data_IF_627728533053
#
_entry.id   IF_627728533053
#
_cell.length_a   1.000
_cell.length_b   1.000
_cell.length_c   1.000
_cell.angle_alpha   90.00
_cell.angle_beta   90.00
_cell.angle_gamma   90.00
#
_symmetry.space_group_name_H-M   'P 1'
#
loop_
_entity.id
_entity.type
_entity.pdbx_description
1 polymer ?
#
# COMPACT_ATOMS: atom_id res chain seq x y z
N UNK A 1 8.70 -19.18 7.94
CA UNK A 1 8.56 -18.23 9.12
C UNK A 1 7.75 -17.14 8.67
N UNK A 2 5.94 -17.62 8.99
CA UNK A 2 5.17 -16.16 8.25
C UNK A 2 5.05 -15.88 9.40
N UNK A 3 4.80 -14.77 10.14
CA UNK A 3 4.63 -13.78 10.93
C UNK A 3 3.21 -13.28 10.41
N UNK A 4 2.77 -13.74 10.54
CA UNK A 4 0.86 -13.34 11.35
C UNK A 4 1.23 -12.94 12.82
N UNK A 5 0.23 -11.72 12.68
CA UNK A 5 -0.07 -10.51 13.53
C UNK A 5 1.00 -9.80 14.09
N UNK A 6 1.37 -8.91 13.46
CA UNK A 6 1.11 -7.78 14.64
C UNK A 6 0.34 -6.49 14.24
N UNK A 7 -0.90 -6.06 15.14
CA UNK A 7 -1.54 -5.24 14.86
C UNK A 7 -1.68 -3.65 15.58
N UNK A 8 0.10 -3.52 15.81
CA UNK A 8 1.01 -2.51 15.95
C UNK A 8 2.09 -2.14 14.93
N UNK A 9 1.80 -2.23 13.79
CA UNK A 9 3.71 -2.88 12.92
C UNK A 9 3.19 -1.59 12.44
N UNK A 10 4.58 0.03 12.39
CA UNK A 10 5.01 0.62 12.01
C UNK A 10 4.91 0.03 10.09
N UNK A 11 4.27 0.72 9.55
CA UNK A 11 4.49 0.36 7.86
C UNK A 11 5.62 0.85 7.44
N UNK A 12 6.93 0.17 6.30
CA UNK A 12 7.67 1.03 5.65
C UNK A 12 7.49 0.58 4.07
N UNK A 13 8.32 0.92 3.64
CA UNK A 13 8.25 1.30 2.17
C UNK A 13 8.10 -0.39 1.42
N UNK A 14 9.06 -1.40 2.65
CA UNK A 14 8.87 -3.07 2.29
C UNK A 14 7.56 -3.70 2.72
N UNK A 15 6.71 -3.28 3.41
CA UNK A 15 5.67 -3.81 3.40
C UNK A 15 4.21 -3.50 2.68
N UNK A 16 4.92 -3.89 0.85
CA UNK A 16 4.15 -3.67 -0.36
C UNK A 16 2.25 -4.14 0.10
N UNK A 17 2.13 -5.59 0.48
CA UNK A 17 0.92 -5.78 0.69
C UNK A 17 0.29 -5.34 2.21
N UNK A 18 0.78 -4.89 3.39
CA UNK A 18 -0.41 -4.75 4.20
C UNK A 18 -0.32 -2.63 3.88
N UNK A 19 0.53 -2.36 2.91
CA UNK A 19 0.09 -0.96 2.44
C UNK A 19 -0.84 -0.95 1.68
N UNK A 20 -0.93 -1.98 0.89
CA UNK A 20 -2.22 -2.37 -0.41
C UNK A 20 -3.45 -2.24 0.37
N UNK A 21 -3.62 -3.35 1.52
CA UNK A 21 -4.54 -3.65 2.10
C UNK A 21 -4.87 -1.98 3.08
N UNK A 22 -4.11 -1.31 4.00
CA UNK A 22 -4.52 -0.49 4.41
C UNK A 22 -4.90 0.66 3.25
N UNK A 23 -5.07 0.76 2.33
CA UNK A 23 -5.10 1.59 1.29
C UNK A 23 -6.73 1.36 0.69
N UNK A 24 -6.83 -0.11 0.53
CA UNK A 24 -8.10 -0.79 0.45
C UNK A 24 -9.11 -0.20 1.43
N UNK A 25 -8.26 -0.28 2.77
CA UNK A 25 -9.69 -0.02 3.88
C UNK A 25 -10.32 1.27 4.01
N UNK A 26 -9.35 2.42 3.42
CA UNK A 26 -8.99 3.76 3.36
C UNK A 26 -10.57 4.45 1.99
N UNK A 27 -9.96 3.64 1.33
CA UNK A 27 -10.40 3.88 0.00
C UNK A 27 -11.50 2.67 -0.58
N UNK A 28 -12.66 2.24 0.23
CA UNK A 28 -13.29 1.37 -0.66
C UNK A 28 -13.79 0.94 -1.58
N UNK A 29 -14.09 2.20 -2.34
CA UNK A 29 -15.54 2.73 -3.37
C UNK A 29 -13.97 3.49 -5.08
N UNK A 30 -12.69 2.82 -4.45
CA UNK A 30 -11.82 3.53 -5.59
C UNK A 30 -12.11 2.65 -6.80
N UNK A 31 -11.88 3.61 -7.63
CA UNK A 31 -11.81 2.55 -9.20
C UNK A 31 -10.63 2.65 -9.36
N UNK A 32 -9.81 1.73 -9.59
CA UNK A 32 -8.25 1.29 -9.44
C UNK A 32 -7.53 1.42 -10.40
N UNK A 33 -8.26 1.76 -11.84
CA UNK A 33 -8.23 1.71 -13.49
C UNK A 33 -7.93 3.13 -13.49
N UNK A 34 -8.30 4.14 -12.66
CA UNK A 34 -7.87 5.55 -12.43
C UNK A 34 -6.86 6.00 -11.21
N UNK A 35 -6.15 5.18 -10.30
CA UNK A 35 -5.49 5.25 -9.50
C UNK A 35 -3.70 5.52 -10.54
N UNK A 36 -3.41 6.35 -9.88
CA UNK A 36 -1.81 6.38 -10.55
C UNK A 36 -0.83 6.56 -9.07
N UNK A 37 0.45 6.28 -9.49
CA UNK A 37 1.58 5.40 -8.84
C UNK A 37 1.75 7.02 -7.95
N UNK A 38 1.48 8.37 -7.46
CA UNK A 38 1.31 9.38 -7.32
C UNK A 38 -0.01 9.39 -6.54
N UNK A 39 -0.87 9.08 -6.74
CA UNK A 39 -1.94 8.79 -5.95
C UNK A 39 -1.24 7.71 -4.62
N UNK A 40 -0.71 6.35 -5.18
CA UNK A 40 -0.06 5.50 -4.26
C UNK A 40 0.75 6.25 -3.17
N UNK A 41 1.67 7.11 -3.55
CA UNK A 41 2.13 7.71 -2.76
C UNK A 41 2.03 8.57 -1.61
N UNK A 42 1.31 9.60 -2.40
CA UNK A 42 0.88 10.50 -1.45
C UNK A 42 -0.53 9.44 -0.40
N UNK A 43 -1.10 8.71 -0.99
CA UNK A 43 -2.04 8.16 0.07
C UNK A 43 -0.81 7.00 1.09
N UNK A 44 -0.07 6.52 1.19
CA UNK A 44 0.56 5.85 1.73
C UNK A 44 1.32 6.88 2.86
N UNK A 45 1.88 7.83 2.79
CA UNK A 45 2.39 8.90 3.28
C UNK A 45 1.17 9.49 3.85
N UNK A 46 0.03 9.73 3.67
CA UNK A 46 -0.83 10.04 5.07
C UNK A 46 -1.66 8.41 5.78
N UNK A 47 -1.26 7.58 5.45
CA UNK A 47 -1.78 6.32 6.69
C UNK A 47 -0.97 7.33 8.10
N UNK A 48 -2.11 6.41 9.32
CA UNK A 48 -1.60 6.72 10.36
C UNK A 48 -0.32 5.69 10.88
N UNK A 49 -0.67 4.62 10.28
CA UNK A 49 1.16 3.85 10.95
C UNK A 49 1.88 3.86 9.63
N UNK A 50 2.08 4.49 8.66
CA UNK A 50 3.26 4.44 7.89
C UNK A 50 4.42 5.51 8.86
N UNK A 51 5.80 5.18 8.35
CA UNK A 51 6.74 5.69 9.16
C UNK A 51 8.18 5.14 8.58
N UNK A 52 8.53 5.58 7.50
CA UNK A 52 9.59 5.47 6.52
C UNK A 52 9.87 6.71 5.51
N UNK A 53 11.26 6.79 5.51
CA UNK A 53 11.80 8.33 4.52
C UNK A 53 11.01 8.28 3.24
N UNK A 54 10.16 9.37 3.24
CA UNK A 54 9.76 9.36 1.70
C UNK A 54 10.35 9.72 0.95
N UNK A 55 11.62 9.57 0.78
CA UNK A 55 12.72 9.77 -0.41
C UNK A 55 13.18 8.47 -1.11
N UNK A 56 12.99 7.18 0.28
CA UNK A 56 13.20 6.09 -0.50
C UNK A 56 12.13 5.25 -1.75
N UNK A 57 11.09 6.19 -1.77
CA UNK A 57 9.77 5.93 -2.74
C UNK A 57 10.56 5.96 -4.29
N UNK A 58 9.77 4.91 -4.86
CA UNK A 58 10.28 4.87 -6.47
C UNK A 58 9.03 4.02 -6.90
N UNK A 59 9.08 4.13 -8.57
CA UNK A 59 8.07 3.57 -9.36
C UNK A 59 7.99 2.14 -9.12
N UNK A 60 8.75 1.67 -8.68
CA UNK A 60 8.86 -0.30 -8.50
C UNK A 60 8.07 -0.40 -7.31
N UNK A 61 8.51 0.47 -6.16
CA UNK A 61 7.71 0.06 -4.82
C UNK A 61 6.57 0.25 -5.07
N UNK A 62 5.97 1.65 -5.69
CA UNK A 62 4.64 1.99 -6.08
C UNK A 62 3.95 1.25 -6.69
N UNK A 63 4.29 0.93 -8.02
CA UNK A 63 3.61 -0.30 -8.64
C UNK A 63 3.72 -1.59 -7.68
N UNK A 64 4.07 -2.14 -7.24
CA UNK A 64 4.19 -3.25 -6.19
C UNK A 64 3.43 -2.85 -5.33
N UNK A 65 3.09 -2.04 -4.89
CA UNK A 65 2.18 -1.67 -3.83
C UNK A 65 0.64 -1.77 -4.50
N UNK A 66 0.53 -1.13 -5.92
CA UNK A 66 -0.43 -0.76 -6.74
C UNK A 66 -0.77 -2.61 -7.09
N UNK A 67 -0.18 -3.40 -7.91
CA UNK A 67 0.07 -4.53 -7.83
C UNK A 67 -0.88 -5.38 -6.64
N UNK A 68 -0.31 -5.06 -5.58
CA UNK A 68 -0.93 -6.35 -4.72
C UNK A 68 -2.46 -5.46 -4.45
N UNK A 69 -2.59 -4.45 -4.20
CA UNK A 69 -3.97 -4.18 -4.41
C UNK A 69 -4.82 -4.34 -5.55
N UNK A 70 -4.54 -4.35 -6.90
CA UNK A 70 -5.01 -5.03 -7.68
C UNK A 70 -5.15 -6.53 -7.43
N UNK A 71 -4.95 -7.12 -7.31
CA UNK A 71 -4.85 -8.35 -7.23
C UNK A 71 -6.05 -9.34 -5.74
N UNK A 72 -6.04 -8.20 -5.29
CA UNK A 72 -6.82 -8.00 -3.85
C UNK A 72 -7.60 -8.08 -4.43
N UNK A 73 -8.67 -7.24 -5.19
CA UNK A 73 -10.04 -6.88 -6.13
C UNK A 73 -10.15 -7.78 -6.80
N UNK A 74 -9.34 -8.26 -7.59
CA UNK A 74 -9.36 -8.87 -8.79
C UNK A 74 -8.79 -10.08 -8.95
N UNK A 75 -9.11 -11.58 -7.79
CA UNK A 75 -8.71 -12.39 -7.70
C UNK A 75 -9.36 -13.57 -8.51
N UNK A 76 -8.10 -14.57 -9.38
CA UNK A 76 -8.51 -14.71 -10.42
C UNK A 76 -9.45 -16.01 -9.95
#
# INVERSE_FOLDING_TARGET
MIRDTRMDETLSWEDSYAIARALMHAHPKVDLTGVSLGMIYHWTLALPEFDDDPELANDSILAFIYQEWFEEVNPV
#
